data_IF_071676558175
#
_entry.id   IF_071676558175
#
_cell.length_a   1.000
_cell.length_b   1.000
_cell.length_c   1.000
_cell.angle_alpha   90.00
_cell.angle_beta   90.00
_cell.angle_gamma   90.00
#
_symmetry.space_group_name_H-M   'P 1'
#
loop_
_entity.id
_entity.type
_entity.pdbx_description
1 polymer ?
#
# COMPACT_ATOMS: atom_id res chain seq x y z
N UNK A 1 -4.87 -10.10 -25.69
CA UNK A 1 -4.63 -8.75 -24.89
C UNK A 1 -2.88 -8.34 -25.40
N UNK A 2 -2.73 -7.38 -25.50
CA UNK A 2 -1.20 -7.21 -25.76
C UNK A 2 -0.99 -7.17 -24.43
N UNK A 3 0.47 -7.01 -23.79
CA UNK A 3 0.98 -7.01 -22.67
C UNK A 3 1.06 -5.03 -22.14
N UNK A 4 1.01 -4.39 -22.63
CA UNK A 4 0.10 -2.94 -23.12
C UNK A 4 -0.93 -3.17 -21.72
N UNK A 5 -1.82 -3.59 -22.73
CA UNK A 5 -3.78 -3.43 -22.17
C UNK A 5 -3.40 -4.08 -20.83
N UNK A 6 -2.83 -5.26 -20.49
CA UNK A 6 -2.91 -5.77 -19.24
C UNK A 6 -1.95 -4.99 -18.45
N UNK A 7 -1.08 -4.03 -18.30
CA UNK A 7 0.09 -3.21 -18.05
C UNK A 7 -1.06 -1.81 -17.43
N UNK A 8 -1.66 -1.24 -18.48
CA UNK A 8 -2.76 -0.09 -18.17
C UNK A 8 -4.33 -0.91 -17.38
N UNK A 9 -4.81 -2.05 -17.61
CA UNK A 9 -5.43 -2.53 -16.57
C UNK A 9 -4.98 -2.45 -15.09
N UNK A 10 -3.77 -2.86 -14.89
CA UNK A 10 -3.49 -3.06 -13.55
C UNK A 10 -2.74 -1.84 -12.70
N UNK A 11 -2.73 -0.60 -13.47
CA UNK A 11 -2.31 0.64 -13.54
C UNK A 11 -3.63 1.20 -13.07
N UNK A 12 -4.75 0.98 -13.97
CA UNK A 12 -5.91 1.70 -13.25
C UNK A 12 -6.79 1.53 -12.13
N UNK A 13 -5.82 0.19 -11.40
CA UNK A 13 -6.70 -0.20 -9.71
C UNK A 13 -6.99 1.22 -8.64
N UNK A 14 -7.83 0.94 -7.83
CA UNK A 14 -7.84 1.54 -7.00
C UNK A 14 -7.86 1.32 -5.72
N UNK A 15 -6.72 1.27 -5.27
CA UNK A 15 -7.33 0.38 -3.32
C UNK A 15 -7.95 1.11 -2.37
N UNK A 16 -8.38 0.51 -1.53
CA UNK A 16 -9.07 1.53 -0.63
C UNK A 16 -8.13 1.43 0.36
N UNK A 17 -8.49 2.22 1.62
CA UNK A 17 -7.93 2.18 3.06
C UNK A 17 -8.69 1.74 3.96
N UNK A 18 -8.89 1.85 5.04
CA UNK A 18 -9.49 1.75 6.40
C UNK A 18 -9.87 3.08 6.63
N UNK A 19 -11.11 3.80 7.01
CA UNK A 19 -11.41 4.59 6.85
C UNK A 19 -11.03 5.06 8.64
N UNK A 20 -10.93 4.06 10.04
CA UNK A 20 -9.96 3.81 11.05
C UNK A 20 -8.67 4.59 11.03
N UNK A 21 -8.00 4.73 10.17
CA UNK A 21 -7.04 5.09 10.00
C UNK A 21 -7.13 6.50 8.90
N UNK A 22 -7.88 6.89 8.65
CA UNK A 22 -7.85 8.46 8.45
C UNK A 22 -7.27 9.35 8.26
N UNK A 23 -7.67 10.15 9.95
CA UNK A 23 -7.06 10.63 10.87
C UNK A 23 -5.31 10.60 10.96
N UNK A 24 -4.71 9.38 11.09
CA UNK A 24 -3.34 9.40 11.46
C UNK A 24 -2.83 9.60 9.77
N UNK A 25 -2.92 9.63 8.85
CA UNK A 25 -2.71 9.30 7.70
C UNK A 25 -2.59 10.91 7.16
N UNK A 26 -3.64 11.13 7.60
CA UNK A 26 -3.82 13.05 7.16
C UNK A 26 -2.49 13.63 8.26
N UNK A 27 -2.28 12.97 8.89
CA UNK A 27 -1.09 14.03 10.17
C UNK A 27 0.16 13.78 9.91
N UNK A 28 0.33 12.65 8.99
CA UNK A 28 1.35 12.24 8.72
C UNK A 28 1.53 12.22 7.24
N UNK A 29 1.06 12.54 6.19
CA UNK A 29 1.36 12.73 4.79
C UNK A 29 0.71 14.48 5.00
N UNK A 30 1.73 14.82 3.84
CA UNK A 30 1.67 16.08 3.08
C UNK A 30 1.18 16.05 2.32
N UNK A 31 -0.10 16.64 2.55
CA UNK A 31 -1.57 17.16 1.49
C UNK A 31 -0.90 18.01 0.10
N UNK A 32 0.38 18.73 0.21
CA UNK A 32 0.85 19.80 -1.08
C UNK A 32 0.87 21.24 -0.13
N UNK A 33 1.04 21.51 0.76
CA UNK A 33 0.50 22.52 1.60
C UNK A 33 2.43 22.77 2.52
N UNK A 34 2.82 23.57 2.10
CA UNK A 34 4.38 23.91 2.03
C UNK A 34 4.78 23.98 3.44
N UNK A 35 3.84 24.02 4.04
CA UNK A 35 4.16 24.11 6.02
C UNK A 35 3.18 23.13 6.92
N UNK A 36 4.41 21.94 7.12
CA UNK A 36 3.34 21.14 8.16
C UNK A 36 3.97 22.05 9.37
N UNK A 37 3.09 22.65 10.04
CA UNK A 37 2.48 23.33 11.30
C UNK A 37 3.16 22.38 12.75
N UNK A 38 3.67 21.53 12.44
CA UNK A 38 4.18 20.64 13.70
C UNK A 38 5.59 19.73 13.46
N UNK A 39 6.11 19.58 14.35
CA UNK A 39 7.00 18.67 14.86
C UNK A 39 6.82 16.97 14.45
N UNK A 40 6.08 17.06 13.49
CA UNK A 40 5.89 15.50 12.93
C UNK A 40 6.02 14.88 11.57
N UNK A 41 7.08 14.23 11.18
CA UNK A 41 7.69 13.80 10.25
C UNK A 41 6.46 13.55 9.46
N UNK A 42 6.72 14.22 7.69
CA UNK A 42 5.82 14.04 6.99
C UNK A 42 6.04 13.26 6.05
N UNK A 43 5.33 11.96 5.49
CA UNK A 43 5.42 11.44 4.11
C UNK A 43 5.05 12.35 3.60
N UNK A 44 5.35 12.23 2.10
CA UNK A 44 5.16 13.29 0.97
C UNK A 44 3.32 13.43 0.90
N UNK A 45 3.01 12.81 -0.53
CA UNK A 45 1.63 12.85 -0.91
C UNK A 45 0.78 11.81 0.21
N UNK A 46 -0.10 11.07 -0.09
CA UNK A 46 -1.02 10.42 0.57
C UNK A 46 -0.66 8.97 -0.13
N UNK A 47 -0.32 8.94 -1.49
CA UNK A 47 -0.08 7.76 -2.22
C UNK A 47 1.20 7.21 -1.91
N UNK A 48 2.33 8.47 -1.33
CA UNK A 48 3.53 7.34 -0.80
C UNK A 48 3.15 7.20 0.59
N UNK A 49 2.83 7.63 1.45
CA UNK A 49 2.21 7.00 2.59
C UNK A 49 1.73 5.44 2.57
N UNK A 50 0.65 5.31 1.62
CA UNK A 50 0.12 3.48 1.04
C UNK A 50 1.33 3.02 0.55
N UNK A 51 2.05 3.39 0.05
CA UNK A 51 3.02 2.49 -0.60
C UNK A 51 4.03 2.20 0.62
N UNK A 52 4.56 3.03 1.49
CA UNK A 52 5.14 3.20 2.63
C UNK A 52 4.47 1.93 3.66
N UNK A 53 3.11 2.00 3.67
CA UNK A 53 2.38 0.78 4.31
C UNK A 53 2.47 -0.85 3.96
N UNK A 54 2.21 -0.47 2.59
CA UNK A 54 2.12 -2.10 1.89
C UNK A 54 3.29 -2.53 1.93
N UNK A 55 4.92 -1.75 2.02
CA UNK A 55 6.47 -1.89 2.62
C UNK A 55 6.41 -2.54 3.69
N UNK A 56 5.79 -1.78 4.70
CA UNK A 56 5.63 -2.30 6.25
C UNK A 56 4.91 -3.56 6.60
N UNK A 57 3.84 -3.73 6.01
CA UNK A 57 3.00 -4.97 5.30
C UNK A 57 3.56 -6.33 5.19
N UNK A 58 4.19 -5.98 4.12
CA UNK A 58 4.95 -6.97 3.65
C UNK A 58 6.04 -7.00 5.14
N UNK A 59 6.85 -6.46 5.15
CA UNK A 59 7.84 -7.21 6.10
C UNK A 59 7.23 -7.81 7.76
N UNK A 60 6.26 -7.38 7.90
CA UNK A 60 5.16 -8.34 8.76
C UNK A 60 5.00 -9.70 8.29
N UNK A 61 4.94 -9.97 7.08
CA UNK A 61 4.71 -11.28 6.70
C UNK A 61 3.24 -11.75 6.56
N UNK A 62 2.05 -10.82 6.43
CA UNK A 62 0.89 -11.53 6.65
C UNK A 62 -0.13 -10.41 6.11
N UNK A 63 -0.80 -10.12 5.28
CA UNK A 63 -2.14 -9.29 4.75
C UNK A 63 -2.87 -9.36 6.11
N UNK A 64 -3.37 -8.32 6.19
CA UNK A 64 -4.92 -7.82 6.80
C UNK A 64 -5.86 -7.42 5.99
N UNK A 65 -6.76 -8.22 5.27
CA UNK A 65 -7.55 -8.23 4.67
C UNK A 65 -8.90 -7.12 5.25
N UNK A 66 -9.97 -6.11 4.54
CA UNK A 66 -11.11 -6.01 5.71
C UNK A 66 -11.74 -6.50 5.94
N UNK A 67 -12.33 -6.42 6.91
CA UNK A 67 -13.94 -7.09 7.51
C UNK A 67 -15.27 -6.68 6.51
N UNK A 68 -16.24 -7.70 6.63
CA UNK A 68 -17.54 -7.15 5.40
C UNK A 68 -17.89 -6.03 6.02
N UNK A 69 -18.04 -5.37 6.85
CA UNK A 69 -18.61 -4.22 7.25
C UNK A 69 -17.76 -3.16 8.00
N UNK A 70 -16.27 -3.10 7.35
CA UNK A 70 -15.14 -2.16 7.30
C UNK A 70 -15.71 -1.23 6.62
N UNK A 71 -15.36 0.50 7.09
CA UNK A 71 -15.55 1.50 6.16
C UNK A 71 -14.34 1.70 5.76
N UNK A 72 -14.20 1.72 4.40
CA UNK A 72 -13.32 2.42 3.46
C UNK A 72 -13.61 3.50 2.83
N UNK A 73 -12.41 3.80 2.39
CA UNK A 73 -12.15 5.36 1.60
C UNK A 73 -11.53 4.45 -0.17
N UNK A 74 -11.65 4.96 -0.96
CA UNK A 74 -11.31 4.67 -2.03
C UNK A 74 -10.17 5.65 -2.31
N UNK A 75 -8.72 5.39 -2.76
CA UNK A 75 -7.68 5.93 -2.68
C UNK A 75 -6.91 6.25 -4.10
N UNK A 76 -6.21 6.91 -4.70
CA UNK A 76 -5.69 7.47 -5.80
C UNK A 76 -5.32 6.10 -6.59
N UNK A 77 -5.82 5.94 -7.79
CA UNK A 77 -5.37 5.40 -8.77
C UNK A 77 -3.94 5.21 -9.07
N UNK A 78 -3.76 4.08 -9.28
CA UNK A 78 -2.27 3.29 -9.14
C UNK A 78 -1.19 4.40 -10.35
N UNK A 79 -1.72 4.39 -11.11
CA UNK A 79 -0.85 5.27 -12.47
C UNK A 79 -0.38 6.81 -12.40
N UNK A 80 -1.58 7.16 -11.22
CA UNK A 80 -0.54 8.32 -10.29
C UNK A 80 0.46 8.49 -9.47
N UNK A 81 0.89 6.96 -8.98
CA UNK A 81 1.69 6.57 -7.67
C UNK A 81 3.25 6.97 -8.41
N UNK A 82 3.83 7.87 -7.56
CA UNK A 82 5.25 8.57 -7.50
C UNK A 82 6.28 8.35 -6.48
N UNK A 83 7.11 7.70 -5.96
CA UNK A 83 7.88 7.59 -7.73
C UNK A 83 7.23 5.85 -8.68
N UNK A 84 7.78 5.71 -9.99
CA UNK A 84 6.59 4.88 -9.99
C UNK A 84 7.39 3.71 -10.17
N UNK A 85 9.03 3.67 -9.73
CA UNK A 85 9.76 2.66 -9.47
C UNK A 85 9.16 1.74 -8.18
N UNK A 86 8.90 2.46 -7.30
CA UNK A 86 8.40 1.85 -5.74
C UNK A 86 7.10 1.18 -6.22
N UNK A 87 5.77 1.55 -7.00
CA UNK A 87 4.29 1.46 -7.41
C UNK A 87 4.91 0.31 -7.99
N UNK A 88 5.88 0.21 -9.56
CA UNK A 88 5.95 -0.91 -9.57
C UNK A 88 6.67 -2.25 -8.95
N UNK A 89 8.04 -1.93 -8.08
CA UNK A 89 8.38 -2.69 -7.28
C UNK A 89 7.18 -3.46 -6.16
N UNK A 90 6.31 -2.86 -5.52
CA UNK A 90 4.67 -3.22 -5.02
C UNK A 90 4.31 -4.25 -5.10
N UNK A 91 3.74 -4.10 -7.17
CA UNK A 91 3.10 -4.69 -7.98
C UNK A 91 3.80 -6.37 -7.97
N UNK A 92 5.08 -5.85 -8.56
CA UNK A 92 5.99 -7.03 -8.52
C UNK A 92 6.46 -7.94 -7.30
N UNK A 93 6.49 -7.38 -5.66
CA UNK A 93 6.23 -7.75 -5.04
C UNK A 93 5.13 -8.97 -4.42
N UNK A 94 3.69 -8.00 -4.76
CA UNK A 94 2.46 -8.97 -4.84
C UNK A 94 2.27 -10.18 -5.16
N UNK A 95 2.67 -9.88 -6.55
CA UNK A 95 2.77 -10.67 -7.91
C UNK A 95 3.53 -11.90 -7.66
N UNK A 96 4.35 -11.94 -6.81
CA UNK A 96 5.79 -12.75 -6.77
C UNK A 96 5.03 -13.70 -5.51
N UNK A 97 4.75 -12.84 -4.37
CA UNK A 97 4.17 -13.53 -2.86
C UNK A 97 2.93 -14.53 -3.06
N UNK A 98 2.13 -14.30 -4.03
CA UNK A 98 1.01 -14.81 -4.29
C UNK A 98 1.26 -15.57 -5.63
N UNK A 99 2.15 -16.00 -6.01
CA UNK A 99 2.01 -17.02 -6.93
C UNK A 99 1.30 -16.61 -8.35
N UNK A 100 1.45 -15.15 -8.42
CA UNK A 100 0.03 -14.19 -9.70
C UNK A 100 -1.19 -15.03 -9.77
N UNK A 101 -1.38 -15.27 -8.24
CA UNK A 101 -2.86 -15.70 -7.66
C UNK A 101 -3.02 -16.55 -8.86
N UNK A 102 -2.16 -18.18 -9.10
CA UNK A 102 -2.40 -19.09 -9.94
C UNK A 102 -2.79 -18.44 -11.59
N UNK A 103 -2.70 -17.30 -11.83
CA UNK A 103 -2.86 -17.14 -13.24
C UNK A 103 -1.18 -17.03 -13.66
N UNK A 104 -1.51 -17.94 -15.12
CA UNK A 104 -0.02 -17.87 -16.00
C UNK A 104 -0.04 -16.63 -16.74
N UNK A 105 0.81 -15.93 -16.66
CA UNK A 105 1.19 -14.24 -17.64
C UNK A 105 0.60 -14.20 -19.22
N UNK A 106 0.81 -15.97 -19.62
CA UNK A 106 0.76 -15.87 -21.44
C UNK A 106 -0.92 -16.33 -21.56
N UNK A 107 -1.43 -16.75 -20.19
CA UNK A 107 -2.90 -17.19 -20.41
C UNK A 107 -3.90 -15.45 -19.84
N UNK A 108 -3.40 -15.03 -19.05
CA UNK A 108 -3.73 -13.33 -18.93
C UNK A 108 -3.51 -12.33 -20.51
N UNK A 109 -2.35 -12.66 -21.01
CA UNK A 109 -2.18 -11.95 -22.21
C UNK A 109 -3.76 -12.57 -23.38
N UNK A 110 -3.88 -13.36 -23.43
CA UNK A 110 -5.38 -13.88 -24.27
C UNK A 110 -6.49 -14.39 -23.92
N UNK A 111 -6.82 -13.68 -22.41
CA UNK A 111 -7.88 -14.06 -21.53
C UNK A 111 -9.13 -13.15 -22.14
N UNK A 112 -10.12 -13.44 -21.05
CA UNK A 112 -11.30 -12.47 -21.63
C UNK A 112 -11.47 -11.67 -20.60
N UNK A 113 -12.31 -10.52 -20.92
CA UNK A 113 -12.36 -9.82 -19.97
C UNK A 113 -12.61 -10.02 -18.23
N UNK A 114 -13.27 -11.33 -17.77
CA UNK A 114 -13.80 -11.50 -17.09
C UNK A 114 -12.70 -12.31 -16.30
N UNK A 115 -11.84 -12.97 -16.52
CA UNK A 115 -10.64 -13.21 -16.57
C UNK A 115 -10.22 -12.48 -15.62
N UNK A 116 -9.65 -11.24 -16.65
CA UNK A 116 -8.74 -10.40 -15.67
C UNK A 116 -9.20 -9.62 -14.94
N UNK A 117 -10.62 -9.09 -15.02
CA UNK A 117 -11.66 -8.50 -13.52
C UNK A 117 -10.97 -9.42 -12.16
N UNK A 118 -10.92 -11.04 -12.66
CA UNK A 118 -10.85 -11.88 -11.63
C UNK A 118 -9.44 -11.47 -10.99
N UNK A 119 -8.10 -11.78 -11.75
CA UNK A 119 -7.04 -11.10 -11.59
C UNK A 119 -6.95 -9.45 -10.81
N UNK A 120 -7.36 -8.67 -11.22
CA UNK A 120 -7.43 -7.20 -10.96
C UNK A 120 -7.73 -7.48 -9.57
N UNK A 121 -9.11 -7.61 -9.21
CA UNK A 121 -9.51 -7.89 -8.36
C UNK A 121 -8.39 -8.75 -6.66
N UNK A 122 -7.89 -9.73 -7.02
CA UNK A 122 -6.91 -10.72 -6.34
C UNK A 122 -5.87 -9.30 -5.99
N UNK A 123 -5.33 -9.15 -7.11
CA UNK A 123 -3.94 -8.07 -7.33
C UNK A 123 -4.40 -7.12 -5.76
N UNK A 124 -5.84 -6.55 -6.24
CA UNK A 124 -5.98 -5.17 -5.36
C UNK A 124 -6.37 -5.68 -3.80
N UNK A 125 -6.65 -6.74 -3.75
CA UNK A 125 -7.18 -7.21 -2.80
C UNK A 125 -6.04 -7.38 -1.49
N UNK A 126 -5.04 -8.26 -2.81
CA UNK A 126 -3.67 -8.37 -1.74
C UNK A 126 -2.93 -6.84 -1.32
N UNK A 127 -2.94 -5.79 -2.37
CA UNK A 127 -1.99 -4.79 -1.95
C UNK A 127 -2.60 -4.26 -0.49
N UNK A 128 -4.27 -3.73 -0.85
CA UNK A 128 -4.82 -3.73 0.83
C UNK A 128 -4.26 -4.46 1.27
N UNK A 129 -4.95 -5.91 1.58
CA UNK A 129 -4.20 -6.29 2.75
C UNK A 129 -3.11 -6.13 3.44
N UNK A 130 -2.09 -5.76 2.86
CA UNK A 130 -0.61 -5.62 2.99
C UNK A 130 -0.93 -4.09 3.33
N UNK A 131 -1.59 -2.89 3.00
CA UNK A 131 -1.66 -1.96 3.24
C UNK A 131 -2.01 -1.80 4.34
N UNK A 132 -3.14 -2.40 4.87
CA UNK A 132 -4.05 -2.47 5.99
C UNK A 132 -3.40 -2.57 7.11
N UNK A 133 -2.16 -4.11 7.13
CA UNK A 133 -1.51 -4.40 7.99
C UNK A 133 -0.19 -3.22 8.20
N UNK A 134 -0.17 -3.00 7.73
CA UNK A 134 1.24 -1.21 7.29
C UNK A 134 0.72 -0.45 8.01
N UNK A 135 -0.55 -0.38 8.29
CA UNK A 135 -1.52 1.32 8.55
C UNK A 135 -1.91 0.57 9.82
N UNK A 136 -2.46 -0.32 10.36
CA UNK A 136 -2.28 -1.49 11.86
C UNK A 136 -1.20 -0.86 12.60
N UNK A 137 0.23 -1.63 11.81
CA UNK A 137 1.56 -0.73 12.74
C UNK A 137 1.46 0.18 12.88
N UNK A 138 1.29 1.78 11.89
CA UNK A 138 2.04 2.37 11.99
C UNK A 138 0.77 3.70 13.03
N UNK A 139 -0.62 2.83 12.90
CA UNK A 139 -1.51 3.57 14.02
C UNK A 139 -1.44 3.04 15.25
N UNK A 140 -1.19 1.93 15.65
CA UNK A 140 -0.61 1.51 16.86
C UNK A 140 0.53 2.04 17.51
N UNK A 141 1.92 2.42 16.50
CA UNK A 141 3.06 2.86 16.90
C UNK A 141 2.71 4.68 17.30
N UNK A 142 1.66 4.91 16.20
CA UNK A 142 1.23 6.38 16.38
C UNK A 142 0.55 6.44 17.92
N UNK A 143 -0.30 5.47 18.32
CA UNK A 143 -0.93 6.13 19.70
C UNK A 143 -0.05 5.48 21.01
N UNK A 144 0.67 4.70 20.90
CA UNK A 144 1.88 4.62 22.07
C UNK A 144 3.10 5.49 21.90
N UNK A 145 3.46 5.81 20.77
CA UNK A 145 4.63 6.43 20.40
C UNK A 145 4.78 7.71 19.56
N UNK A 146 3.57 8.83 19.69
CA UNK A 146 3.62 9.84 18.90
C UNK A 146 4.71 10.85 19.05
N UNK A 147 5.30 10.70 20.00
CA UNK A 147 6.43 11.72 20.14
C UNK A 147 7.50 11.15 18.82
N UNK A 148 7.69 9.57 18.45
CA UNK A 148 8.60 8.93 17.80
C UNK A 148 8.38 9.74 16.52
N UNK A 149 7.39 10.16 15.91
CA UNK A 149 7.19 10.85 14.78
C UNK A 149 7.44 12.33 14.80
N UNK A 150 7.95 12.88 15.48
CA UNK A 150 8.68 13.98 15.56
C UNK A 150 10.27 14.01 15.02
N UNK A 151 10.75 12.68 15.02
CA UNK A 151 11.82 12.56 14.48
C UNK A 151 11.97 12.64 12.76
N UNK A 152 12.36 13.24 12.26
CA UNK A 152 12.61 12.59 10.95
C UNK A 152 13.32 11.52 9.99
N UNK A 153 13.47 10.89 10.65
CA UNK A 153 13.92 9.57 10.77
C UNK A 153 13.53 8.05 10.56
N UNK A 154 12.13 8.57 11.48
CA UNK A 154 11.04 7.71 12.08
C UNK A 154 10.57 6.41 11.15
N UNK A 155 10.39 6.74 9.58
CA UNK A 155 10.00 5.57 8.78
C UNK A 155 11.07 4.81 8.58
N UNK A 156 12.53 5.55 8.49
CA UNK A 156 13.49 4.54 8.49
C UNK A 156 13.54 3.39 9.56
N UNK A 157 13.74 4.30 11.08
CA UNK A 157 13.77 3.73 11.99
C UNK A 157 13.01 2.54 12.13
N UNK A 158 11.40 2.32 11.75
CA UNK A 158 10.62 1.18 12.16
C UNK A 158 11.27 -0.21 11.03
N UNK A 159 11.52 0.49 9.78
CA UNK A 159 11.57 -0.44 9.09
C UNK A 159 13.44 -1.32 9.80
N UNK A 160 14.58 -0.59 10.09
CA UNK A 160 15.21 -1.12 10.97
C UNK A 160 14.81 -2.18 12.06
N UNK A 161 14.10 -1.24 12.80
CA UNK A 161 13.00 -2.61 13.89
C UNK A 161 12.41 -3.65 13.22
N UNK A 162 11.62 -3.98 12.16
CA UNK A 162 11.06 -4.42 11.95
C UNK A 162 11.79 -5.73 11.55
N UNK A 163 13.04 -5.51 10.90
CA UNK A 163 14.35 -6.18 10.72
C UNK A 163 15.05 -7.10 11.70
N UNK A 164 15.04 -6.59 12.83
CA UNK A 164 15.50 -6.65 14.21
C UNK A 164 14.92 -7.86 14.80
N UNK A 165 13.21 -8.04 14.17
CA UNK A 165 12.21 -8.65 14.93
C UNK A 165 12.38 -10.15 14.04
N UNK A 166 13.20 -10.52 13.13
CA UNK A 166 13.01 -11.14 11.84
C UNK A 166 13.45 -12.32 12.39
N UNK A 167 15.45 -11.92 13.13
CA UNK A 167 16.25 -12.93 13.90
C UNK A 167 15.68 -13.54 14.95
#
# INVERSE_FOLDING_TARGET
MNSSKLEEKILDLRPHYSDKYRAMIEAISNKGEKTGTGNIAQFGAFYQTFMYACIIGVRLGRPKYFEAQEATTEFAVMYKWKPTQIRDYIIMMMLNRSGSFGYEWIDLENSDDETIVGFQRALENEIEGYANAGFEYLYKKWQEERISFSSPTVFVDILKELEKKKI
#
